data_IF_553878249187
#
_entry.id   IF_553878249187
#
_cell.length_a   1.000
_cell.length_b   1.000
_cell.length_c   1.000
_cell.angle_alpha   90.00
_cell.angle_beta   90.00
_cell.angle_gamma   90.00
#
_symmetry.space_group_name_H-M   'P 1'
#
loop_
_entity.id
_entity.type
_entity.pdbx_description
1 polymer ?
#
# COMPACT_ATOMS: atom_id res chain seq x y z
N UNK A 1 13.27 -38.02 10.16
CA UNK A 1 11.91 -37.94 8.60
C UNK A 1 11.46 -36.07 9.63
N UNK A 2 11.64 -35.38 8.74
CA UNK A 2 10.82 -34.01 8.92
C UNK A 2 9.34 -33.78 8.89
N UNK A 3 8.82 -33.10 9.06
CA UNK A 3 7.15 -33.32 8.96
C UNK A 3 6.97 -32.90 7.10
N UNK A 4 7.71 -31.91 6.71
CA UNK A 4 7.73 -31.24 5.25
C UNK A 4 8.81 -32.63 4.42
N UNK A 5 9.16 -33.53 4.71
CA UNK A 5 9.60 -34.55 4.00
C UNK A 5 8.20 -35.87 4.37
N UNK A 6 8.04 -36.21 5.45
CA UNK A 6 6.68 -37.08 5.69
C UNK A 6 5.51 -36.67 4.71
N UNK A 7 5.29 -35.10 4.38
CA UNK A 7 4.37 -34.49 3.40
C UNK A 7 4.35 -34.87 1.75
N UNK A 8 5.88 -34.50 2.12
CA UNK A 8 6.06 -34.58 0.40
C UNK A 8 6.17 -36.27 -0.15
N UNK A 9 6.50 -37.10 1.17
CA UNK A 9 6.30 -38.22 0.91
C UNK A 9 5.04 -39.12 0.40
N UNK A 10 4.24 -38.44 1.16
CA UNK A 10 2.19 -38.52 1.52
C UNK A 10 2.16 -37.99 -0.07
N UNK A 11 3.06 -37.25 -0.48
CA UNK A 11 2.70 -35.77 -2.11
C UNK A 11 1.23 -34.99 -1.69
N UNK A 12 1.39 -34.87 -0.10
CA UNK A 12 0.65 -33.84 0.16
C UNK A 12 1.52 -32.05 -0.38
N UNK A 13 0.65 -31.84 -1.22
CA UNK A 13 1.12 -30.47 -1.59
C UNK A 13 0.29 -29.40 -1.08
N UNK A 14 1.42 -28.13 -0.57
CA UNK A 14 0.80 -26.83 0.12
C UNK A 14 0.07 -26.45 -1.26
N UNK A 15 -1.40 -25.81 -0.17
CA UNK A 15 -2.30 -24.96 -1.44
C UNK A 15 -1.76 -23.98 -2.50
N UNK A 16 -0.62 -23.30 -1.91
CA UNK A 16 -0.06 -22.67 -2.74
C UNK A 16 1.71 -22.34 -2.44
N UNK A 17 2.28 -23.33 -4.00
CA UNK A 17 3.30 -23.05 -4.32
C UNK A 17 4.20 -21.80 -4.70
N UNK A 18 4.98 -21.65 -4.22
CA UNK A 18 6.28 -20.46 -4.71
C UNK A 18 7.14 -19.98 -3.94
N UNK A 19 7.59 -18.92 -3.75
CA UNK A 19 8.35 -18.18 -2.99
C UNK A 19 7.47 -17.89 -1.71
N UNK A 20 8.39 -18.08 -0.09
CA UNK A 20 7.67 -17.86 0.94
C UNK A 20 6.66 -16.83 1.35
N UNK A 21 5.63 -16.89 1.15
CA UNK A 21 4.16 -16.09 1.87
C UNK A 21 3.95 -16.86 2.83
N UNK A 22 3.16 -15.79 3.64
CA UNK A 22 2.13 -16.42 4.41
C UNK A 22 0.80 -16.45 3.79
N UNK A 23 0.07 -17.45 3.94
CA UNK A 23 -1.21 -17.20 3.26
C UNK A 23 -2.66 -17.81 4.14
N UNK A 24 -3.41 -17.80 3.62
CA UNK A 24 -4.92 -18.55 4.07
C UNK A 24 -5.85 -18.75 3.25
N UNK A 25 -6.59 -19.48 3.18
CA UNK A 25 -7.23 -20.45 2.15
C UNK A 25 -8.59 -20.70 2.40
N UNK A 26 -9.48 -19.99 1.97
CA UNK A 26 -10.94 -19.94 2.14
C UNK A 26 -11.78 -20.80 0.88
N UNK A 27 -12.32 -21.70 0.59
CA UNK A 27 -13.07 -22.45 -0.66
C UNK A 27 -14.37 -22.14 -0.13
N UNK A 28 -15.42 -21.57 -1.02
CA UNK A 28 -16.79 -21.11 -0.97
C UNK A 28 -17.31 -22.35 -2.50
N UNK A 29 -18.67 -22.26 -2.39
CA UNK A 29 -19.08 -22.93 -3.90
C UNK A 29 -18.69 -22.31 -5.04
N UNK A 30 -18.49 -21.05 -4.91
CA UNK A 30 -18.39 -20.06 -6.51
C UNK A 30 -16.45 -20.08 -6.54
N UNK A 31 -15.62 -19.68 -5.65
CA UNK A 31 -14.58 -19.49 -5.85
C UNK A 31 -13.95 -20.23 -4.74
N UNK A 32 -12.49 -19.70 -4.72
CA UNK A 32 -11.37 -19.85 -4.03
C UNK A 32 -10.54 -18.41 -3.61
N UNK A 33 -10.71 -18.22 -2.26
CA UNK A 33 -10.25 -17.27 -1.64
C UNK A 33 -8.76 -17.43 -1.38
N UNK A 34 -8.30 -16.78 -1.60
CA UNK A 34 -6.16 -16.98 -0.70
C UNK A 34 -6.21 -15.14 -0.30
N UNK A 35 -5.90 -15.36 0.77
CA UNK A 35 -5.31 -14.20 1.53
C UNK A 35 -3.64 -14.49 1.51
N UNK A 36 -2.80 -13.62 1.33
CA UNK A 36 -1.54 -13.59 1.00
C UNK A 36 -1.33 -12.13 1.32
N UNK A 37 0.30 -12.76 2.11
CA UNK A 37 0.90 -11.21 2.87
C UNK A 37 2.65 -11.92 2.70
N UNK A 38 3.08 -10.80 2.22
CA UNK A 38 4.61 -10.47 2.04
C UNK A 38 4.84 -9.73 3.55
N UNK A 39 5.60 -10.66 4.73
CA UNK A 39 5.96 -10.44 5.96
C UNK A 39 7.18 -10.26 5.97
N UNK A 40 7.64 -10.12 5.06
CA UNK A 40 9.55 -9.65 5.02
C UNK A 40 9.40 -8.25 4.29
N UNK A 41 10.56 -7.47 4.73
CA UNK A 41 11.07 -6.08 4.25
C UNK A 41 11.75 -5.78 2.51
N UNK A 42 10.91 -6.89 2.07
CA UNK A 42 11.92 -6.76 0.45
C UNK A 42 11.06 -6.99 -0.11
N UNK A 43 10.54 -6.99 -1.57
CA UNK A 43 9.65 -7.11 -2.73
C UNK A 43 9.81 -8.49 -2.61
N UNK A 44 8.50 -9.48 -3.02
CA UNK A 44 8.61 -10.54 -3.10
C UNK A 44 7.95 -10.70 -4.12
N UNK A 45 8.86 -11.48 -5.40
CA UNK A 45 7.98 -11.43 -7.04
C UNK A 45 8.61 -13.14 -7.56
N UNK A 46 7.84 -13.45 -7.99
CA UNK A 46 7.64 -15.18 -8.84
C UNK A 46 6.48 -15.90 -9.65
N UNK A 47 6.48 -16.82 -9.53
CA UNK A 47 5.59 -17.42 -10.48
C UNK A 47 4.96 -18.54 -9.10
N UNK A 48 3.82 -18.38 -8.89
CA UNK A 48 3.13 -19.10 -7.74
C UNK A 48 2.09 -19.94 -8.17
N UNK A 49 2.11 -21.49 -7.52
CA UNK A 49 0.87 -22.17 -8.25
C UNK A 49 -0.01 -22.55 -6.96
N UNK A 50 -1.52 -22.42 -7.08
CA UNK A 50 -2.38 -22.69 -6.55
C UNK A 50 -3.00 -23.09 -6.64
N UNK A 51 -3.32 -23.95 -5.29
CA UNK A 51 -4.68 -25.26 -5.47
C UNK A 51 -5.84 -24.62 -5.98
N UNK A 52 -7.02 -24.86 -7.43
CA UNK A 52 -7.92 -24.68 -7.51
C UNK A 52 -8.26 -25.18 -8.69
N UNK A 53 -9.94 -25.43 -8.73
CA UNK A 53 -10.62 -25.68 -9.55
C UNK A 53 -10.96 -24.86 -10.97
N UNK A 54 -10.81 -23.74 -10.43
CA UNK A 54 -11.15 -22.54 -11.49
C UNK A 54 -10.82 -21.54 -12.42
N UNK A 55 -10.92 -21.62 -13.20
CA UNK A 55 -10.51 -20.87 -14.39
C UNK A 55 -9.87 -19.45 -14.14
N UNK A 56 -10.49 -18.31 -13.90
CA UNK A 56 -10.27 -17.20 -13.63
C UNK A 56 -9.55 -16.55 -12.91
N UNK A 57 -8.57 -15.55 -12.35
CA UNK A 57 -8.03 -15.00 -11.16
C UNK A 57 -8.03 -13.47 -11.40
N UNK A 58 -8.34 -13.38 -9.97
CA UNK A 58 -8.84 -12.01 -10.23
C UNK A 58 -7.39 -11.72 -8.64
N UNK A 59 -6.94 -10.52 -8.69
CA UNK A 59 -5.99 -9.96 -7.54
C UNK A 59 -6.98 -8.57 -7.02
N UNK A 60 -7.72 -8.83 -5.62
CA UNK A 60 -8.36 -7.87 -4.76
C UNK A 60 -7.29 -7.01 -3.81
N UNK A 61 -7.60 -5.74 -3.61
CA UNK A 61 -7.09 -4.87 -2.53
C UNK A 61 -7.72 -5.09 -1.48
N UNK A 62 -7.17 -5.28 -0.29
CA UNK A 62 -8.38 -5.24 0.85
C UNK A 62 -8.43 -3.67 1.27
N UNK A 63 -6.99 -2.50 0.96
CA UNK A 63 -6.82 -1.53 1.24
C UNK A 63 -7.81 -0.70 0.39
N UNK A 64 -7.68 -0.81 -0.70
CA UNK A 64 -8.67 0.17 -1.50
C UNK A 64 -10.13 -0.40 -1.88
N UNK A 65 -10.97 -1.57 -1.57
CA UNK A 65 -11.22 -2.29 -2.37
C UNK A 65 -11.10 -2.59 -3.95
N UNK A 66 -10.66 -2.22 -4.85
CA UNK A 66 -10.60 -2.37 -6.02
C UNK A 66 -10.03 -3.84 -6.57
N UNK A 67 -10.39 -4.19 -7.32
CA UNK A 67 -10.17 -5.38 -8.27
C UNK A 67 -9.62 -5.22 -9.21
N UNK A 68 -8.35 -6.48 -9.52
CA UNK A 68 -7.67 -6.40 -11.26
C UNK A 68 -7.05 -7.66 -11.72
N UNK A 69 -7.81 -7.79 -12.97
CA UNK A 69 -7.22 -8.94 -13.77
C UNK A 69 -5.73 -9.72 -13.19
N UNK A 70 -5.69 -10.71 -13.22
CA UNK A 70 -4.82 -11.66 -13.30
C UNK A 70 -4.72 -12.30 -14.18
N UNK A 71 -3.51 -12.19 -14.74
CA UNK A 71 -3.55 -13.63 -15.40
C UNK A 71 -3.06 -15.12 -15.00
N UNK A 72 -3.86 -15.97 -15.40
CA UNK A 72 -3.90 -17.30 -14.69
C UNK A 72 -4.06 -18.41 -15.95
N UNK A 73 -2.96 -19.45 -15.69
CA UNK A 73 -3.05 -21.00 -16.44
C UNK A 73 -3.01 -22.02 -15.77
N UNK A 74 -4.19 -22.13 -15.21
CA UNK A 74 -4.41 -23.72 -14.28
C UNK A 74 -3.92 -23.52 -13.23
N UNK A 75 -4.35 -22.52 -12.48
CA UNK A 75 -3.75 -21.88 -10.94
C UNK A 75 -2.55 -21.38 -10.89
N UNK A 76 -1.38 -21.47 -12.05
CA UNK A 76 -0.12 -20.99 -11.68
C UNK A 76 -0.27 -19.25 -12.40
N UNK A 77 0.36 -18.26 -11.64
CA UNK A 77 0.09 -16.46 -11.54
C UNK A 77 1.62 -16.49 -11.26
N UNK A 78 1.78 -15.48 -11.85
CA UNK A 78 3.17 -14.40 -11.69
C UNK A 78 2.24 -12.81 -10.87
N UNK A 79 2.78 -12.98 -9.37
CA UNK A 79 2.52 -12.49 -8.15
C UNK A 79 4.38 -11.39 -7.87
N UNK A 80 3.55 -10.02 -7.55
CA UNK A 80 4.57 -9.27 -7.07
C UNK A 80 4.00 -8.40 -5.82
N UNK A 81 4.79 -8.96 -4.67
CA UNK A 81 4.45 -8.28 -3.82
C UNK A 81 5.43 -7.53 -3.31
N UNK A 82 4.81 -5.86 -2.88
CA UNK A 82 5.54 -4.58 -1.79
C UNK A 82 6.09 -5.03 -0.19
N UNK A 83 7.32 -4.79 0.03
CA UNK A 83 7.68 -5.43 2.00
C UNK A 83 6.20 -4.95 2.31
N UNK A 84 5.88 -5.83 3.33
CA UNK A 84 4.33 -5.84 4.21
C UNK A 84 3.40 -5.74 2.90
N UNK A 85 3.20 -5.93 2.00
CA UNK A 85 1.99 -5.84 1.21
C UNK A 85 0.94 -6.90 1.58
N UNK A 86 -0.17 -7.06 1.74
CA UNK A 86 -1.22 -7.97 1.55
C UNK A 86 -1.99 -7.47 0.95
N UNK A 87 -2.71 -9.12 -0.02
CA UNK A 87 -3.69 -9.02 -1.10
C UNK A 87 -4.35 -10.08 -1.06
N UNK A 88 -5.88 -10.33 -1.66
CA UNK A 88 -6.63 -11.04 -2.03
C UNK A 88 -6.12 -11.86 -3.54
N UNK A 89 -5.98 -12.88 -3.62
CA UNK A 89 -5.77 -13.51 -5.01
C UNK A 89 -7.38 -14.62 -4.89
N UNK A 90 -8.21 -14.52 -6.16
CA UNK A 90 -9.85 -14.92 -5.95
C UNK A 90 -9.57 -15.57 -7.43
N UNK A 91 -10.39 -16.99 -7.08
CA UNK A 91 -9.97 -17.73 -8.48
C UNK A 91 -11.35 -17.93 -8.52
N UNK A 92 -12.21 -18.15 -9.96
CA UNK A 92 -13.48 -18.36 -9.95
C UNK A 92 -13.48 -18.65 -11.43
N UNK A 93 -15.29 -19.05 -11.67
CA UNK A 93 -15.04 -19.07 -13.20
C UNK A 93 -15.94 -18.15 -13.93
N UNK A 94 -16.11 -16.77 -13.00
CA UNK A 94 -16.95 -15.75 -13.55
C UNK A 94 -15.52 -14.93 -14.35
N UNK A 95 -15.88 -14.86 -15.62
CA UNK A 95 -14.99 -13.80 -16.96
C UNK A 95 -15.25 -12.65 -16.52
N UNK A 96 -14.60 -12.30 -15.71
CA UNK A 96 -15.32 -10.31 -15.19
C UNK A 96 -14.14 -9.28 -15.64
N UNK A 97 -14.38 -8.46 -17.08
CA UNK A 97 -13.65 -7.57 -17.16
C UNK A 97 -13.33 -6.71 -16.45
N UNK A 98 -11.60 -6.79 -15.84
CA UNK A 98 -11.30 -6.05 -15.38
C UNK A 98 -9.88 -5.67 -15.83
N UNK A 99 -9.62 -4.64 -15.11
CA UNK A 99 -8.44 -3.80 -15.89
C UNK A 99 -7.11 -4.44 -14.78
N UNK A 100 -6.08 -4.08 -15.54
CA UNK A 100 -4.37 -4.87 -15.06
C UNK A 100 -4.15 -3.94 -13.93
N UNK A 101 -3.41 -4.13 -12.63
CA UNK A 101 -2.93 -4.10 -11.53
C UNK A 101 -1.89 -2.30 -12.23
N UNK A 102 -1.99 -1.46 -11.88
CA UNK A 102 -0.63 -0.24 -13.01
C UNK A 102 0.54 -0.45 -12.48
N UNK A 103 1.45 -0.95 -13.10
CA UNK A 103 2.60 -0.71 -13.17
C UNK A 103 3.29 0.77 -12.34
N UNK A 104 3.60 0.85 -11.61
CA UNK A 104 4.61 2.00 -10.96
C UNK A 104 5.88 2.14 -11.74
N UNK A 105 6.00 3.37 -12.89
CA UNK A 105 7.11 2.96 -13.26
C UNK A 105 8.43 4.15 -13.88
N UNK A 106 7.83 5.27 -13.37
CA UNK A 106 8.10 6.73 -13.41
C UNK A 106 8.13 7.01 -11.85
N UNK A 107 9.26 7.84 -11.18
CA UNK A 107 8.88 8.37 -9.82
C UNK A 107 9.46 9.78 -9.90
N UNK A 108 8.57 10.84 -9.70
CA UNK A 108 8.84 12.21 -9.35
C UNK A 108 8.60 12.51 -8.21
N UNK A 109 9.73 13.33 -7.65
CA UNK A 109 9.86 13.69 -6.51
C UNK A 109 9.35 15.45 -6.27
N UNK A 110 8.61 15.16 -5.61
CA UNK A 110 8.04 16.74 -4.86
C UNK A 110 8.97 17.52 -4.61
N UNK A 111 9.62 18.26 -5.52
CA UNK A 111 10.98 18.91 -4.64
C UNK A 111 10.71 20.18 -4.79
N UNK A 112 9.97 20.61 -3.46
CA UNK A 112 8.98 21.74 -3.46
C UNK A 112 9.36 22.45 -1.68
N UNK A 113 8.85 23.82 -1.44
CA UNK A 113 8.87 23.92 -0.01
C UNK A 113 7.49 23.71 0.74
N UNK A 114 7.50 22.99 2.17
CA UNK A 114 6.85 22.61 2.89
C UNK A 114 6.34 23.39 3.97
N UNK A 115 4.91 23.59 4.07
CA UNK A 115 4.59 23.93 5.31
C UNK A 115 4.34 23.37 6.22
N UNK A 116 4.58 23.19 7.32
CA UNK A 116 4.25 21.87 8.61
C UNK A 116 3.53 22.43 9.92
N UNK A 117 1.85 22.54 10.17
CA UNK A 117 1.20 23.37 11.64
C UNK A 117 1.17 21.93 12.21
N UNK A 118 1.81 21.85 13.68
CA UNK A 118 1.38 21.12 14.54
C UNK A 118 0.59 21.47 15.05
N UNK A 119 -0.71 21.61 14.69
CA UNK A 119 -1.89 22.16 15.15
C UNK A 119 -2.20 21.71 16.79
N UNK A 120 -1.09 22.02 17.86
CA UNK A 120 -1.44 21.75 18.89
C UNK A 120 -1.47 22.45 20.34
N UNK A 121 -2.83 22.98 20.73
CA UNK A 121 -2.84 23.90 21.86
C UNK A 121 -2.21 24.34 22.92
N UNK A 122 -1.70 23.19 23.19
CA UNK A 122 -0.97 22.64 24.52
C UNK A 122 0.77 22.58 24.10
N UNK A 123 1.20 22.08 23.19
CA UNK A 123 2.67 22.11 23.00
C UNK A 123 3.34 23.29 22.12
N UNK A 124 2.85 24.19 21.45
CA UNK A 124 3.54 25.72 21.58
C UNK A 124 4.22 25.15 20.31
N UNK A 125 3.95 24.36 19.39
CA UNK A 125 5.21 24.07 18.13
C UNK A 125 4.78 25.03 17.38
N UNK A 126 3.75 25.09 17.07
CA UNK A 126 3.23 26.26 15.71
C UNK A 126 4.07 26.03 14.32
N UNK A 127 3.40 26.58 13.24
CA UNK A 127 4.21 26.30 12.04
C UNK A 127 5.27 26.40 11.74
N UNK A 128 5.28 25.75 11.28
CA UNK A 128 6.93 25.58 10.22
C UNK A 128 7.40 25.46 8.96
N UNK A 129 8.06 26.28 8.41
CA UNK A 129 8.78 25.69 6.71
C UNK A 129 9.82 25.16 7.04
N UNK A 130 9.70 23.83 6.04
CA UNK A 130 10.96 23.16 5.56
C UNK A 130 11.15 22.68 4.04
N UNK A 131 12.49 22.36 3.52
CA UNK A 131 12.31 21.74 2.36
C UNK A 131 12.55 20.70 1.90
N UNK A 132 13.35 19.84 2.99
CA UNK A 132 13.18 18.28 3.60
C UNK A 132 12.58 18.04 4.69
N UNK A 133 11.47 17.05 4.25
CA UNK A 133 10.87 16.37 5.69
C UNK A 133 11.42 15.37 6.17
N UNK A 134 11.46 15.67 7.41
CA UNK A 134 12.20 14.92 8.42
C UNK A 134 11.89 13.72 9.45
N UNK A 135 11.74 12.90 10.05
CA UNK A 135 11.30 12.37 10.86
C UNK A 135 11.31 13.01 12.46
N UNK A 136 10.10 13.35 13.05
CA UNK A 136 9.80 14.06 14.13
C UNK A 136 10.53 13.65 15.36
N UNK A 137 10.78 12.36 15.46
CA UNK A 137 11.81 11.85 16.33
C UNK A 137 13.14 12.11 16.69
N UNK A 138 13.88 12.55 15.53
CA UNK A 138 15.06 13.12 15.07
C UNK A 138 15.30 14.38 15.07
N UNK A 139 14.07 15.74 15.53
CA UNK A 139 14.15 16.90 15.36
C UNK A 139 14.71 17.69 16.88
N UNK A 140 15.66 17.89 16.84
CA UNK A 140 16.70 18.92 17.76
C UNK A 140 15.34 19.60 18.92
N UNK A 141 14.38 20.47 18.67
CA UNK A 141 12.77 21.01 18.85
C UNK A 141 12.77 19.59 19.91
N UNK A 142 12.75 19.70 21.17
CA UNK A 142 12.00 18.42 22.07
C UNK A 142 10.24 18.77 21.82
N UNK A 143 9.88 19.98 21.57
CA UNK A 143 8.70 19.83 21.66
C UNK A 143 7.74 19.65 20.44
N UNK A 144 9.20 19.17 19.26
CA UNK A 144 8.38 18.45 17.93
C UNK A 144 8.93 16.90 18.30
N UNK A 145 9.82 16.20 18.85
CA UNK A 145 10.63 15.27 19.09
C UNK A 145 9.32 14.30 19.35
N UNK A 146 8.94 14.39 21.01
CA UNK A 146 7.92 14.26 21.58
C UNK A 146 6.53 14.82 21.04
N UNK A 147 6.34 15.35 20.04
CA UNK A 147 4.81 15.90 19.47
C UNK A 147 3.76 14.60 19.53
N UNK A 148 2.78 14.41 20.04
CA UNK A 148 1.80 13.39 20.08
C UNK A 148 0.38 14.60 19.62
N UNK A 149 -0.17 13.71 18.33
CA UNK A 149 -1.12 14.58 17.63
C UNK A 149 -0.96 14.30 16.19
N UNK A 150 -1.99 15.14 15.03
CA UNK A 150 -2.03 15.47 14.12
C UNK A 150 -1.27 16.77 13.62
N UNK A 151 -0.24 16.37 12.48
CA UNK A 151 0.52 17.37 12.04
C UNK A 151 0.18 17.64 10.53
N UNK A 152 -0.39 18.70 9.78
CA UNK A 152 -0.63 19.18 8.58
C UNK A 152 0.64 19.65 7.95
N UNK A 153 0.73 19.12 6.66
CA UNK A 153 1.96 18.76 5.95
C UNK A 153 1.09 19.78 4.60
N UNK A 154 1.52 21.16 4.02
CA UNK A 154 1.18 21.89 3.10
C UNK A 154 1.97 21.91 1.85
N UNK A 155 1.84 21.89 1.06
CA UNK A 155 2.79 22.19 -0.69
C UNK A 155 1.97 22.00 -1.49
N UNK A 156 2.64 22.69 -2.96
CA UNK A 156 2.30 22.41 -4.03
C UNK A 156 3.11 21.81 -4.96
N UNK A 157 2.59 21.12 -6.18
CA UNK A 157 3.60 20.89 -7.15
C UNK A 157 3.12 20.90 -8.58
N UNK A 158 3.50 20.99 -9.68
CA UNK A 158 2.93 20.86 -10.87
C UNK A 158 2.87 19.42 -11.75
N UNK A 159 1.74 19.71 -12.16
CA UNK A 159 1.21 18.58 -13.32
C UNK A 159 1.08 18.89 -14.42
N UNK A 160 1.23 17.95 -15.75
CA UNK A 160 1.43 18.30 -16.75
C UNK A 160 0.40 16.83 -17.42
N UNK A 161 0.50 15.52 -17.04
CA UNK A 161 0.13 14.18 -17.61
C UNK A 161 -1.06 14.14 -16.93
N UNK A 162 -2.06 14.36 -16.62
CA UNK A 162 -3.78 14.12 -15.64
C UNK A 162 -4.07 12.86 -16.76
N UNK A 163 -3.42 12.12 -17.73
CA UNK A 163 -4.36 10.93 -18.37
C UNK A 163 -3.66 9.53 -17.85
N UNK A 164 -2.57 9.22 -17.18
CA UNK A 164 -1.76 8.22 -16.52
C UNK A 164 -2.12 8.43 -15.37
N UNK A 165 -2.02 7.24 -14.76
CA UNK A 165 -2.54 6.97 -13.66
C UNK A 165 -1.66 7.00 -12.19
N UNK A 166 -1.49 7.98 -11.61
CA UNK A 166 -1.11 8.71 -10.98
C UNK A 166 -0.68 8.10 -9.30
N UNK A 167 0.44 8.29 -8.57
CA UNK A 167 0.02 7.27 -6.74
C UNK A 167 1.31 7.82 -6.31
N UNK A 168 0.76 8.48 -4.99
CA UNK A 168 1.25 9.43 -4.04
C UNK A 168 1.92 8.07 -3.68
N UNK A 169 3.34 8.47 -3.13
CA UNK A 169 4.08 7.46 -2.40
C UNK A 169 4.56 8.32 -1.32
N UNK A 170 4.23 7.69 0.20
CA UNK A 170 5.00 7.99 1.34
C UNK A 170 6.18 7.03 1.68
N UNK A 171 7.27 7.29 2.07
CA UNK A 171 8.07 6.71 2.97
C UNK A 171 6.79 5.39 3.89
N UNK A 172 7.90 4.17 4.33
CA UNK A 172 7.46 3.66 5.09
C UNK A 172 7.17 4.41 6.68
N UNK A 173 5.82 4.38 7.11
CA UNK A 173 6.10 5.23 8.36
C UNK A 173 5.04 4.54 9.43
N UNK A 174 5.19 4.87 10.66
CA UNK A 174 4.21 4.20 11.95
C UNK A 174 2.64 5.11 11.85
N UNK A 175 2.33 6.11 11.27
CA UNK A 175 1.80 6.84 11.24
C UNK A 175 0.41 6.78 10.21
N UNK A 176 -0.54 7.39 10.39
CA UNK A 176 -2.05 7.19 9.68
C UNK A 176 -1.86 8.73 8.95
N UNK A 177 -2.04 8.65 7.42
CA UNK A 177 -1.80 10.12 6.97
C UNK A 177 -3.12 10.02 6.07
N UNK A 178 -3.97 10.87 6.35
CA UNK A 178 -5.35 11.26 5.85
C UNK A 178 -4.67 12.91 4.02
N UNK A 179 -5.03 12.21 3.00
CA UNK A 179 -4.35 12.82 1.94
C UNK A 179 -5.57 13.83 0.89
N UNK A 180 -5.09 14.97 0.67
CA UNK A 180 -5.72 15.80 0.17
C UNK A 180 -5.37 16.35 -0.95
N UNK A 181 -5.91 16.45 -2.07
CA UNK A 181 -5.27 16.64 -3.59
C UNK A 181 -6.30 18.04 -3.55
N UNK A 182 -6.20 19.23 -3.79
CA UNK A 182 -7.36 20.40 -4.74
C UNK A 182 -8.17 20.58 -3.32
N UNK A 183 -7.82 20.29 -2.05
CA UNK A 183 -8.73 20.61 -0.73
C UNK A 183 -9.44 19.23 -1.07
N UNK A 184 -9.75 18.24 -1.51
CA UNK A 184 -10.87 17.44 -1.82
C UNK A 184 -10.17 16.07 -1.25
N UNK A 185 -10.63 15.41 -0.09
CA UNK A 185 -9.99 14.25 0.46
C UNK A 185 -9.51 13.36 -0.53
N UNK A 186 -8.71 12.35 -0.75
CA UNK A 186 -8.30 11.40 -2.13
C UNK A 186 -8.76 10.12 -1.02
N UNK A 187 -7.95 9.93 0.10
CA UNK A 187 -8.02 8.83 0.49
C UNK A 187 -7.11 8.61 2.02
N UNK A 188 -6.37 7.66 2.22
CA UNK A 188 -5.91 7.39 3.49
C UNK A 188 -4.51 6.35 2.76
N UNK A 189 -3.35 6.47 3.78
CA UNK A 189 -2.26 5.71 4.06
C UNK A 189 -2.20 5.41 5.63
N UNK A 190 -2.01 3.87 5.43
CA UNK A 190 -1.49 3.88 7.04
C UNK A 190 -1.32 2.39 6.91
N UNK A 191 -1.18 1.27 6.31
CA UNK A 191 -0.21 0.26 5.75
C UNK A 191 0.62 0.14 4.51
N UNK A 192 1.26 -0.55 4.47
CA UNK A 192 1.62 -0.74 2.87
C UNK A 192 0.74 -1.45 1.90
N UNK A 193 1.21 -0.70 0.58
CA UNK A 193 2.22 -0.34 0.32
C UNK A 193 2.89 1.46 0.14
N UNK A 194 2.15 1.90 1.06
CA UNK A 194 1.97 2.66 1.43
C UNK A 194 2.00 4.23 0.02
N UNK A 195 1.37 3.84 -0.77
CA UNK A 195 0.53 4.55 -1.64
C UNK A 195 -1.12 4.86 -1.82
N UNK A 196 -1.16 5.46 -2.36
CA UNK A 196 -2.44 6.10 -2.98
C UNK A 196 -2.72 6.73 -4.35
N UNK A 197 -3.83 5.97 -4.59
CA UNK A 197 -4.00 6.75 -6.42
C UNK A 197 -5.01 8.18 -6.53
N UNK A 198 -3.72 9.02 -6.71
CA UNK A 198 -4.43 10.02 -6.84
C UNK A 198 -4.57 10.59 -7.74
N UNK A 199 -4.99 9.94 -9.17
CA UNK A 199 -5.31 10.53 -10.31
C UNK A 199 -6.44 11.18 -10.55
N UNK A 200 -7.64 11.12 -9.49
CA UNK A 200 -8.68 11.46 -10.08
C UNK A 200 -9.14 13.09 -9.51
N UNK A 201 -7.82 13.45 -8.76
CA UNK A 201 -7.83 14.51 -7.76
C UNK A 201 -6.93 15.67 -8.61
N UNK A 202 -5.68 14.94 -9.57
CA UNK A 202 -5.36 15.98 -10.17
C UNK A 202 -5.84 17.02 -11.05
N UNK A 203 -5.25 18.19 -11.63
CA UNK A 203 -5.53 19.04 -12.25
C UNK A 203 -4.41 19.66 -13.23
N UNK A 204 -4.25 19.75 -14.12
CA UNK A 204 -3.44 20.01 -15.41
C UNK A 204 -2.89 21.53 -14.50
N UNK A 205 -1.73 21.78 -14.37
CA UNK A 205 -0.42 23.14 -13.31
C UNK A 205 -0.89 22.80 -12.18
N UNK A 206 -1.00 23.65 -11.61
CA UNK A 206 -0.42 23.55 -10.06
C UNK A 206 -1.73 22.90 -9.51
N UNK A 207 -1.17 22.02 -8.27
CA UNK A 207 -2.18 21.20 -7.54
C UNK A 207 -1.34 21.57 -6.25
N UNK A 208 -2.42 21.58 -5.31
CA UNK A 208 -2.26 21.40 -3.79
C UNK A 208 -2.31 20.25 -3.13
N UNK A 209 -1.17 20.39 -2.39
CA UNK A 209 -0.97 18.38 -1.51
C UNK A 209 -1.29 19.22 0.20
N UNK A 210 -2.21 18.35 0.79
CA UNK A 210 -1.89 18.65 1.89
C UNK A 210 -2.08 16.95 2.73
N UNK A 211 -1.57 16.65 3.38
CA UNK A 211 -1.40 15.70 4.04
C UNK A 211 -1.65 15.66 5.93
N UNK A 212 -2.63 15.52 6.43
CA UNK A 212 -2.61 15.01 7.96
C UNK A 212 -2.29 13.79 8.42
N UNK A 213 -0.87 14.39 8.83
CA UNK A 213 -0.16 12.93 9.60
C UNK A 213 -0.70 13.01 11.24
N UNK A 214 -0.99 12.15 11.48
CA UNK A 214 -1.22 11.25 12.93
C UNK A 214 -0.36 10.47 13.46
N UNK A 215 0.79 10.85 14.39
CA UNK A 215 1.53 9.82 14.88
C UNK A 215 0.40 9.02 16.23
N UNK A 216 0.60 7.62 16.00
CA UNK A 216 -0.12 6.38 17.13
C UNK A 216 0.93 6.73 18.20
N UNK A 217 0.30 7.32 19.32
CA UNK A 217 1.20 7.11 20.26
C UNK A 217 2.24 5.60 20.97
N UNK A 218 3.33 6.07 20.74
CA UNK A 218 4.32 5.32 21.21
C UNK A 218 4.41 4.56 22.28
N UNK A 219 3.11 4.66 23.25
CA UNK A 219 3.15 4.27 24.83
C UNK A 219 3.22 2.22 24.48
N UNK A 220 3.26 1.50 23.19
CA UNK A 220 2.65 0.15 23.61
C UNK A 220 3.89 -0.21 22.46
N UNK A 221 4.98 0.27 22.63
CA UNK A 221 6.23 -0.74 22.40
C UNK A 221 7.23 -0.89 24.10
#
# INVERSE_FOLDING_TARGET
MTLDEALQKARVLPDVHGKKLYFAHRETNDCDIYFLNNHTDSIVSGLYTFKTKYQYAQLWDAVSGKRYRLSANQGLVTLRLSPRESCFVVFSNNDEQLDDKPLLSRHHVIDSKWTIDFNCRYQGVGQMECKELKYWNKSENSKIRYYSGTAVYKTSFEWKDVKSAVFLLLPSNNCVTEVYINKKKAGLIWCSPWNLDISPYLKEGKNELSLEVTNLSLIHI
#
